data_IF_922810555021
#
_entry.id   IF_922810555021
#
_cell.length_a   1.000
_cell.length_b   1.000
_cell.length_c   1.000
_cell.angle_alpha   90.00
_cell.angle_beta   90.00
_cell.angle_gamma   90.00
#
_symmetry.space_group_name_H-M   'P 1'
#
loop_
_entity.id
_entity.type
_entity.pdbx_description
1 polymer ?
#
# COMPACT_ATOMS: atom_id res chain seq x y z
N UNK A 1 -9.53 -1.18 -14.75
CA UNK A 1 -9.67 -0.39 -15.40
C UNK A 1 -11.39 -0.40 -16.16
N UNK A 2 -12.34 -0.07 -15.72
CA UNK A 2 -13.63 -0.49 -16.56
C UNK A 2 -14.35 0.85 -17.29
N UNK A 3 -15.06 0.37 -18.56
CA UNK A 3 -15.51 1.52 -19.13
C UNK A 3 -16.48 2.64 -18.60
N UNK A 4 -16.86 3.75 -18.76
CA UNK A 4 -17.98 4.08 -18.53
C UNK A 4 -18.79 4.94 -19.19
N UNK A 5 -17.73 5.13 -20.51
CA UNK A 5 -18.70 5.82 -21.24
C UNK A 5 -18.13 5.34 -22.80
N UNK A 6 -19.13 4.96 -24.03
CA UNK A 6 -18.29 4.61 -25.55
C UNK A 6 -19.50 6.17 -26.09
N UNK A 7 -18.16 6.58 -26.67
CA UNK A 7 -18.12 7.87 -27.71
C UNK A 7 -18.16 7.08 -29.21
N UNK A 8 -19.13 6.67 -30.30
CA UNK A 8 -19.01 6.00 -31.25
C UNK A 8 -17.83 4.80 -31.13
N UNK A 9 -16.87 5.22 -31.42
CA UNK A 9 -15.60 3.91 -31.61
C UNK A 9 -15.09 3.88 -30.70
N UNK A 10 -14.65 5.20 -29.31
CA UNK A 10 -13.84 4.62 -28.51
C UNK A 10 -14.86 5.01 -27.21
N UNK A 11 -13.64 3.98 -26.29
CA UNK A 11 -14.17 4.05 -24.35
C UNK A 11 -13.47 4.59 -23.92
N UNK A 12 -14.30 5.20 -22.62
CA UNK A 12 -13.81 6.07 -21.91
C UNK A 12 -13.36 5.22 -20.90
N UNK A 13 -12.18 4.90 -20.01
CA UNK A 13 -12.21 4.28 -19.03
C UNK A 13 -11.73 4.94 -17.73
N UNK A 14 -12.83 4.49 -16.73
CA UNK A 14 -12.04 5.05 -15.66
C UNK A 14 -11.17 4.09 -14.27
N UNK A 15 -10.55 4.41 -13.65
CA UNK A 15 -9.62 3.60 -12.50
C UNK A 15 -10.79 2.82 -11.75
N UNK A 16 -10.76 1.24 -11.94
CA UNK A 16 -11.43 0.21 -10.85
C UNK A 16 -10.64 -0.23 -10.14
N UNK A 17 -9.67 0.29 -9.71
CA UNK A 17 -8.38 -0.49 -8.81
C UNK A 17 -7.04 -1.41 -9.53
N UNK A 18 -6.43 -1.73 -8.51
CA UNK A 18 -4.94 -2.17 -8.84
C UNK A 18 -4.63 -3.34 -7.44
N UNK A 19 -3.61 -4.07 -8.70
CA UNK A 19 -3.04 -5.45 -7.73
C UNK A 19 -1.71 -5.61 -8.48
N UNK A 20 -1.09 -5.87 -7.48
CA UNK A 20 0.13 -6.53 -7.56
C UNK A 20 0.37 -7.81 -8.27
N UNK A 21 0.88 -8.20 -8.86
CA UNK A 21 1.00 -9.26 -10.01
C UNK A 21 1.42 -10.74 -8.77
N UNK A 22 0.92 -12.01 -9.10
CA UNK A 22 1.18 -13.19 -8.46
C UNK A 22 2.48 -13.17 -8.02
N UNK A 23 3.47 -13.60 -9.06
CA UNK A 23 4.67 -13.61 -9.17
C UNK A 23 5.61 -12.46 -8.23
N UNK A 24 5.29 -11.44 -8.64
CA UNK A 24 5.99 -10.25 -7.88
C UNK A 24 5.27 -10.87 -6.16
N UNK A 25 3.88 -11.15 -5.83
CA UNK A 25 3.67 -11.10 -4.08
C UNK A 25 4.68 -12.23 -4.08
N UNK A 26 4.96 -13.52 -4.43
CA UNK A 26 5.30 -14.75 -4.23
C UNK A 26 6.60 -14.48 -3.76
N UNK A 27 7.51 -13.85 -5.00
CA UNK A 27 9.05 -13.30 -4.94
C UNK A 27 9.34 -12.61 -3.83
N UNK A 28 8.27 -11.60 -3.53
CA UNK A 28 8.05 -11.00 -2.02
C UNK A 28 8.95 -12.58 -0.76
N UNK A 29 7.91 -13.06 -0.85
CA UNK A 29 7.62 -14.26 0.38
C UNK A 29 8.79 -15.19 0.40
N UNK A 30 9.46 -14.57 1.45
CA UNK A 30 10.36 -15.30 1.74
C UNK A 30 10.07 -15.72 3.52
N UNK A 31 11.19 -16.43 3.49
CA UNK A 31 11.64 -17.09 5.33
C UNK A 31 12.33 -15.92 6.12
N UNK A 32 12.54 -16.25 7.39
CA UNK A 32 13.41 -15.80 7.75
C UNK A 32 13.04 -13.89 8.55
N UNK A 33 11.85 -13.43 7.80
CA UNK A 33 11.18 -12.13 7.99
C UNK A 33 9.79 -12.01 8.72
N UNK A 34 9.77 -11.19 9.72
CA UNK A 34 7.81 -10.76 9.44
C UNK A 34 7.27 -10.16 8.22
N UNK A 35 6.51 -10.60 8.11
CA UNK A 35 4.97 -10.02 7.00
C UNK A 35 4.59 -9.47 7.86
N UNK A 36 4.28 -7.66 7.34
CA UNK A 36 3.73 -7.13 7.83
C UNK A 36 2.45 -6.22 7.07
N UNK A 37 0.98 -6.69 7.30
CA UNK A 37 0.00 -6.33 6.65
C UNK A 37 -0.42 -5.46 7.14
N UNK A 38 -1.32 -4.42 6.21
CA UNK A 38 -2.31 -2.98 6.76
C UNK A 38 -3.43 -3.07 5.85
N UNK A 39 -4.39 -2.43 6.07
CA UNK A 39 -5.45 -2.31 5.37
C UNK A 39 -6.23 -1.10 5.81
N UNK A 40 -6.35 0.05 5.02
CA UNK A 40 -7.67 1.17 5.43
C UNK A 40 -7.92 1.25 3.76
N UNK A 41 -9.35 1.95 4.93
CA UNK A 41 -10.81 2.08 3.76
C UNK A 41 -11.02 3.79 4.25
N UNK A 42 -10.33 4.47 2.93
CA UNK A 42 -10.26 6.03 2.88
C UNK A 42 -11.66 6.64 2.16
N UNK A 43 -12.20 7.61 2.52
CA UNK A 43 -12.52 8.63 1.35
C UNK A 43 -12.20 9.67 0.51
N UNK A 44 -12.09 9.74 -0.43
CA UNK A 44 -11.53 10.57 -1.31
C UNK A 44 -11.84 11.86 -1.27
N UNK A 45 -12.03 13.07 -2.12
CA UNK A 45 -12.27 14.53 -2.06
C UNK A 45 -13.46 14.36 -2.68
N UNK A 46 -13.66 13.84 -3.97
CA UNK A 46 -14.34 13.42 -5.10
C UNK A 46 -15.45 12.53 -4.86
N UNK A 47 -15.44 11.83 -3.29
CA UNK A 47 -16.77 11.19 -3.20
C UNK A 47 -16.56 9.49 -2.98
N UNK A 48 -15.42 9.04 -4.08
CA UNK A 48 -14.80 7.59 -3.98
C UNK A 48 -14.73 6.56 -2.41
N UNK A 49 -15.09 6.11 -1.85
CA UNK A 49 -14.33 4.76 -1.22
C UNK A 49 -13.43 3.87 -1.92
N UNK A 50 -12.31 3.76 -0.82
CA UNK A 50 -11.43 2.91 -1.67
C UNK A 50 -10.10 2.30 -0.62
N UNK A 51 -10.00 0.88 -0.26
CA UNK A 51 -9.58 -0.20 0.11
C UNK A 51 -8.31 -0.11 -0.19
N UNK A 52 -6.84 0.15 0.45
CA UNK A 52 -5.92 0.32 0.19
C UNK A 52 -5.32 -1.00 1.16
N UNK A 53 -4.74 -1.82 0.38
CA UNK A 53 -4.12 -2.83 1.44
C UNK A 53 -2.50 -2.62 0.63
N UNK A 54 -1.67 -2.56 1.77
CA UNK A 54 -0.32 -2.54 2.14
C UNK A 54 0.18 -3.68 2.73
N UNK A 55 1.54 -4.35 2.43
CA UNK A 55 2.46 -5.42 2.56
C UNK A 55 3.81 -4.84 2.68
N UNK A 56 4.31 -5.12 3.81
CA UNK A 56 5.77 -5.04 4.29
C UNK A 56 6.47 -6.51 5.02
N UNK A 57 8.35 -5.68 4.86
CA UNK A 57 8.93 -6.77 5.49
C UNK A 57 9.55 -6.62 6.06
N UNK A 58 9.65 -7.23 7.10
CA UNK A 58 11.48 -6.38 7.95
C UNK A 58 12.37 -6.69 7.31
N UNK A 59 13.47 -5.73 7.33
CA UNK A 59 14.62 -5.02 6.93
C UNK A 59 15.82 -6.00 7.97
N UNK A 60 16.78 -6.61 7.56
CA UNK A 60 17.67 -6.99 8.01
C UNK A 60 18.77 -6.01 7.94
N UNK A 61 19.50 -6.06 9.29
CA UNK A 61 20.75 -4.88 9.15
C UNK A 61 22.04 -5.71 8.64
N UNK A 62 23.12 -4.86 8.58
CA UNK A 62 23.98 -5.38 7.71
C UNK A 62 25.21 -5.95 8.31
N UNK A 63 25.05 -5.22 9.99
CA UNK A 63 25.71 -5.58 10.71
C UNK A 63 25.28 -7.11 11.48
N UNK A 64 23.96 -7.54 11.70
CA UNK A 64 23.43 -8.04 11.81
C UNK A 64 23.66 -9.84 11.75
N UNK A 65 23.97 -10.43 12.40
CA UNK A 65 25.04 -12.00 12.71
C UNK A 65 23.48 -12.86 12.93
N UNK A 66 22.63 -12.81 13.72
CA UNK A 66 21.20 -13.36 13.06
C UNK A 66 20.72 -13.63 11.62
N UNK A 67 20.35 -14.69 11.50
CA UNK A 67 19.67 -14.73 10.19
C UNK A 67 18.41 -14.69 10.00
N UNK A 68 17.60 -14.77 11.29
CA UNK A 68 16.44 -14.10 11.59
C UNK A 68 16.07 -12.87 12.24
N UNK A 69 15.08 -12.08 11.28
CA UNK A 69 14.73 -10.98 11.73
C UNK A 69 13.15 -10.78 11.90
N UNK A 70 13.10 -10.82 12.89
CA UNK A 70 11.59 -11.25 13.45
C UNK A 70 11.27 -9.66 14.60
N UNK A 71 10.31 -8.66 14.24
CA UNK A 71 9.72 -8.06 14.99
C UNK A 71 8.68 -8.53 16.15
N UNK A 72 8.89 -7.99 17.15
CA UNK A 72 7.86 -7.91 18.16
C UNK A 72 6.86 -7.37 18.01
N UNK A 73 5.35 -8.43 18.61
CA UNK A 73 4.31 -8.01 18.47
C UNK A 73 3.47 -6.79 18.63
N UNK A 74 4.31 -6.03 19.78
CA UNK A 74 4.19 -4.81 20.33
C UNK A 74 4.37 -3.80 18.65
N UNK A 75 5.88 -4.23 18.33
CA UNK A 75 6.51 -3.57 17.04
C UNK A 75 5.55 -3.58 16.14
N UNK A 76 5.04 -4.65 15.48
CA UNK A 76 4.04 -4.90 14.71
C UNK A 76 2.99 -4.39 14.68
N UNK A 77 2.25 -3.90 15.65
CA UNK A 77 1.11 -3.28 16.07
C UNK A 77 0.93 -1.51 16.13
N UNK A 78 2.72 -1.13 16.61
CA UNK A 78 3.03 0.12 16.08
C UNK A 78 3.29 0.33 14.90
N UNK A 79 3.78 -0.67 14.03
CA UNK A 79 3.96 -0.19 12.33
C UNK A 79 2.37 -0.08 11.68
N UNK A 80 1.39 -1.24 12.06
CA UNK A 80 0.16 -1.07 11.36
C UNK A 80 -0.41 -0.04 11.71
N UNK A 81 -0.92 1.17 13.02
CA UNK A 81 -1.48 1.98 13.35
C UNK A 81 -0.65 2.92 12.61
N UNK A 82 0.83 3.13 12.10
CA UNK A 82 1.66 4.42 11.26
C UNK A 82 1.23 4.09 10.42
N UNK A 83 1.55 3.05 9.52
CA UNK A 83 0.64 2.46 8.07
C UNK A 83 -0.62 3.22 7.77
N UNK A 84 -2.06 2.38 8.41
CA UNK A 84 -2.88 3.52 8.41
C UNK A 84 -3.31 4.63 8.77
N UNK A 85 -2.26 5.15 9.51
CA UNK A 85 -2.17 6.63 9.86
C UNK A 85 -1.67 7.40 8.04
N UNK A 86 -0.68 6.92 7.74
CA UNK A 86 -0.19 7.41 6.70
C UNK A 86 -1.04 7.33 5.24
N UNK A 87 -1.71 6.07 5.44
CA UNK A 87 -2.87 6.06 4.00
C UNK A 87 -3.77 7.11 4.04
N UNK A 88 -4.56 7.01 5.02
CA UNK A 88 -5.49 7.86 5.60
C UNK A 88 -5.14 9.06 5.35
N UNK A 89 -4.03 9.66 5.69
CA UNK A 89 -3.60 10.86 5.30
C UNK A 89 -3.55 11.06 3.75
N UNK A 90 -2.64 10.67 3.64
CA UNK A 90 -2.60 10.61 1.99
C UNK A 90 -3.59 10.28 1.09
N UNK A 91 -4.61 9.39 1.22
CA UNK A 91 -5.58 9.10 -0.03
C UNK A 91 -6.66 10.43 0.35
N UNK A 92 -7.02 10.53 1.81
CA UNK A 92 -7.90 11.41 2.36
C UNK A 92 -8.12 12.83 1.85
N UNK A 93 -6.58 13.47 1.47
CA UNK A 93 -6.67 14.99 1.25
C UNK A 93 -6.99 15.13 -0.15
N UNK A 94 -6.62 13.99 -1.47
CA UNK A 94 -6.77 14.05 -2.79
C UNK A 94 -8.15 13.70 -3.33
N UNK A 95 -8.18 13.72 -4.64
CA UNK A 95 -9.49 12.92 -5.73
C UNK A 95 -8.42 11.62 -6.52
N UNK A 96 -9.11 11.02 -6.31
CA UNK A 96 -9.18 9.34 -7.53
C UNK A 96 -7.94 9.59 -8.21
N UNK A 97 -7.95 11.01 -9.06
CA UNK A 97 -6.78 10.92 -10.22
C UNK A 97 -5.51 11.00 -9.89
N UNK A 98 -5.53 12.16 -8.59
CA UNK A 98 -4.10 11.92 -7.83
C UNK A 98 -3.99 11.23 -7.16
N UNK A 99 -4.64 9.87 -6.08
CA UNK A 99 -4.09 9.04 -6.00
C UNK A 99 -3.52 8.03 -6.77
N UNK A 100 -4.13 7.78 -7.72
CA UNK A 100 -3.77 7.06 -9.32
C UNK A 100 -2.23 7.40 -9.47
N UNK A 101 -2.07 9.04 -9.58
CA UNK A 101 -0.52 9.33 -9.93
C UNK A 101 0.89 9.17 -8.95
N UNK A 102 -0.14 9.01 -7.32
CA UNK A 102 0.68 8.63 -6.26
C UNK A 102 1.02 7.38 -5.91
N UNK A 103 -0.03 6.05 -6.58
CA UNK A 103 0.26 5.14 -6.62
C UNK A 103 1.51 4.59 -7.55
N UNK A 104 1.62 5.37 -8.90
CA UNK A 104 2.19 4.85 -10.16
C UNK A 104 3.76 4.73 -9.72
N UNK A 105 4.31 5.70 -9.24
CA UNK A 105 5.60 5.69 -8.18
C UNK A 105 6.12 5.20 -6.90
N UNK A 106 5.34 4.99 -6.69
CA UNK A 106 4.33 4.07 -5.15
C UNK A 106 5.04 4.84 -3.79
N UNK A 107 4.66 6.53 -4.39
CA UNK A 107 5.14 7.04 -2.67
C UNK A 107 4.62 6.69 -1.85
N UNK A 108 3.64 6.57 -1.60
CA UNK A 108 2.98 6.02 -0.32
C UNK A 108 3.74 4.89 0.56
N UNK A 109 4.24 3.75 -0.38
CA UNK A 109 5.20 3.08 0.08
C UNK A 109 6.51 3.32 0.77
N UNK A 110 6.70 4.57 -0.06
CA UNK A 110 8.22 4.94 0.25
C UNK A 110 7.93 6.21 1.99
N UNK A 111 7.29 6.48 2.08
CA UNK A 111 6.86 7.68 3.26
C UNK A 111 6.23 7.02 3.98
N UNK A 112 5.96 5.71 4.11
CA UNK A 112 5.59 4.76 5.23
C UNK A 112 6.72 3.91 6.04
N UNK A 113 7.83 3.79 4.73
CA UNK A 113 9.23 3.08 5.42
C UNK A 113 9.99 4.24 5.79
N UNK A 114 10.15 5.20 5.00
CA UNK A 114 10.69 6.68 6.44
C UNK A 114 10.02 6.71 7.52
N UNK A 115 8.65 6.79 8.05
CA UNK A 115 7.95 7.01 9.20
C UNK A 115 7.95 5.64 10.16
N UNK A 116 8.14 4.69 9.51
CA UNK A 116 8.44 3.74 10.76
C UNK A 116 9.94 3.22 10.31
N UNK A 117 10.60 3.71 9.94
CA UNK A 117 12.57 3.17 10.42
C UNK A 117 12.99 3.62 11.75
N UNK A 118 12.01 4.67 12.44
CA UNK A 118 12.50 4.83 13.79
C UNK A 118 12.20 3.62 15.12
N UNK A 119 10.56 2.68 14.48
CA UNK A 119 10.19 1.51 15.43
C UNK A 119 11.07 0.41 14.57
N UNK A 120 10.68 -0.03 13.52
CA UNK A 120 11.61 -1.13 12.94
C UNK A 120 12.17 -1.07 11.69
N UNK A 121 13.41 -1.40 11.02
CA UNK A 121 13.47 -1.17 9.54
C UNK A 121 12.53 -1.80 8.43
N UNK A 122 12.05 -1.39 7.53
CA UNK A 122 11.37 -2.10 6.84
C UNK A 122 11.79 -2.34 5.46
N UNK A 123 11.62 -3.40 4.94
CA UNK A 123 11.85 -3.26 3.52
C UNK A 123 11.00 -3.79 2.60
N UNK A 124 11.01 -3.48 1.31
CA UNK A 124 9.55 -3.92 0.02
C UNK A 124 8.01 -3.71 0.14
N UNK A 125 7.77 -2.49 1.01
CA UNK A 125 7.17 -1.87 1.06
C UNK A 125 6.16 -0.71 0.06
N UNK A 126 4.70 -1.98 -0.33
CA UNK A 126 4.62 -1.60 -0.81
C UNK A 126 2.28 -1.83 -1.16
N UNK A 127 1.89 -1.25 -2.03
CA UNK A 127 0.88 -0.69 -2.08
C UNK A 127 0.30 -2.49 -2.92
N UNK A 128 -0.21 -3.79 -2.21
CA UNK A 128 -0.40 -4.82 -2.86
C UNK A 128 -1.80 -4.62 -3.60
N UNK A 129 -2.72 -4.17 -3.01
CA UNK A 129 -4.13 -4.02 -3.55
C UNK A 129 -4.81 -2.89 -3.31
N UNK A 130 -5.51 -2.21 -4.49
CA UNK A 130 -6.22 -1.26 -4.23
C UNK A 130 -8.08 -1.24 -4.84
N UNK A 131 -9.17 -1.45 -4.26
CA UNK A 131 -10.08 -1.99 -4.58
C UNK A 131 -11.30 -0.28 -4.36
N UNK A 132 -11.95 -0.22 -4.79
CA UNK A 132 -13.16 1.28 -4.92
C UNK A 132 -14.24 -0.14 -4.65
N UNK A 133 -14.83 0.45 -3.18
CA UNK A 133 -16.12 0.14 -2.28
C UNK A 133 -17.05 0.98 -3.05
N UNK A 134 -17.30 1.87 -3.74
CA UNK A 134 -18.53 2.80 -3.62
C UNK A 134 -17.96 3.85 -4.64
N UNK A 135 -18.59 4.01 -6.06
CA UNK A 135 -18.22 5.31 -6.46
C UNK A 135 -19.47 6.28 -6.28
N UNK A 136 -19.12 7.87 -6.55
CA UNK A 136 -19.65 8.73 -6.43
C UNK A 136 -21.27 8.43 -7.18
#
# INVERSE_FOLDING_TARGET
MCIEEVQGRNCLTDFHGMSLTRDKVYSLMRKWHTLIEAHADVKTTDGYVVRLFVIAFTKRRADQVKTNCYAQSAQIRKIRKKMVEIMTKEAGTVQLRELVKKLIPESIGKEIEKQTQGIFPLKDVLIRKVKIIKKP
#
